data_IF_181529399772
#
_entry.id   IF_181529399772
#
_cell.length_a   1.000
_cell.length_b   1.000
_cell.length_c   1.000
_cell.angle_alpha   90.00
_cell.angle_beta   90.00
_cell.angle_gamma   90.00
#
_symmetry.space_group_name_H-M   'P 1'
#
loop_
_entity.id
_entity.type
_entity.pdbx_description
1 polymer ?
#
# COMPACT_ATOMS: atom_id res chain seq x y z
N UNK A 1 21.80 50.71 -24.40
CA UNK A 1 21.90 49.33 -25.08
C UNK A 1 20.62 48.46 -24.58
N UNK A 2 19.16 48.78 -24.93
CA UNK A 2 18.11 47.82 -24.01
C UNK A 2 18.39 46.41 -24.32
N UNK A 3 18.63 45.37 -23.23
CA UNK A 3 18.92 44.57 -23.44
C UNK A 3 17.09 43.40 -23.58
N UNK A 4 17.35 43.19 -25.09
CA UNK A 4 16.23 42.65 -25.42
C UNK A 4 15.88 41.15 -24.44
N UNK A 5 14.96 40.79 -24.09
CA UNK A 5 14.25 39.02 -23.00
C UNK A 5 13.35 38.92 -24.10
N UNK A 6 14.11 37.74 -24.42
CA UNK A 6 12.77 36.54 -25.05
C UNK A 6 12.65 35.16 -23.80
N UNK A 7 11.27 35.34 -24.07
CA UNK A 7 10.40 34.48 -23.31
C UNK A 7 11.10 32.93 -23.77
N UNK A 8 11.12 32.35 -22.71
CA UNK A 8 11.93 30.72 -22.89
C UNK A 8 10.61 29.85 -22.66
N UNK A 9 10.04 29.62 -23.58
CA UNK A 9 9.31 28.75 -23.95
C UNK A 9 8.95 27.20 -22.75
N UNK A 10 10.78 26.57 -22.68
CA UNK A 10 10.89 25.47 -22.33
C UNK A 10 11.19 25.77 -21.07
N UNK A 11 11.52 26.87 -20.69
CA UNK A 11 11.42 27.27 -18.72
C UNK A 11 10.10 27.33 -18.55
N UNK A 12 9.41 28.19 -19.33
CA UNK A 12 7.77 27.97 -18.37
C UNK A 12 7.31 26.65 -18.24
N UNK A 13 7.48 25.53 -19.27
CA UNK A 13 6.92 24.51 -19.42
C UNK A 13 7.72 23.17 -18.28
N UNK A 14 8.82 23.69 -18.11
CA UNK A 14 9.85 22.87 -16.90
C UNK A 14 9.19 23.33 -15.98
N UNK A 15 8.75 24.84 -15.59
CA UNK A 15 8.08 25.40 -14.16
C UNK A 15 7.26 25.19 -13.80
N UNK A 16 6.45 24.95 -15.19
CA UNK A 16 5.06 24.21 -14.47
C UNK A 16 4.72 22.97 -14.47
N UNK A 17 5.30 22.17 -14.93
CA UNK A 17 5.65 20.86 -14.43
C UNK A 17 5.91 21.12 -12.79
N UNK A 18 6.97 21.28 -12.35
CA UNK A 18 7.49 21.63 -11.18
C UNK A 18 6.80 21.97 -10.43
N UNK A 19 5.71 23.22 -10.70
CA UNK A 19 3.97 23.64 -9.98
C UNK A 19 3.69 22.57 -9.65
N UNK A 20 3.48 22.08 -10.44
CA UNK A 20 2.29 20.70 -10.41
C UNK A 20 2.39 19.88 -9.58
N UNK A 21 4.05 19.19 -9.54
CA UNK A 21 4.53 17.73 -8.64
C UNK A 21 4.30 19.01 -7.08
N UNK A 22 5.02 19.91 -6.98
CA UNK A 22 4.15 20.41 -5.77
C UNK A 22 3.23 21.03 -5.08
N UNK A 23 2.32 21.50 -6.28
CA UNK A 23 1.03 21.05 -5.81
C UNK A 23 0.31 20.05 -5.41
N UNK A 24 1.22 18.85 -5.78
CA UNK A 24 0.54 17.90 -5.92
C UNK A 24 0.92 16.98 -4.46
N UNK A 25 1.99 17.20 -4.16
CA UNK A 25 2.83 16.65 -2.71
C UNK A 25 2.04 17.30 -2.04
N UNK A 26 1.79 18.77 -1.59
CA UNK A 26 1.25 19.22 -0.86
C UNK A 26 0.03 18.99 -0.51
N UNK A 27 -0.64 19.09 -1.76
CA UNK A 27 -2.37 18.35 -1.74
C UNK A 27 -2.27 16.56 -0.88
N UNK A 28 -1.01 15.45 -1.34
CA UNK A 28 -1.19 14.32 -0.72
C UNK A 28 -0.90 14.74 0.85
N UNK A 29 -0.43 15.23 1.51
CA UNK A 29 0.69 15.42 2.64
C UNK A 29 -0.86 15.89 3.48
N UNK A 30 -1.33 17.01 3.17
CA UNK A 30 -2.67 17.69 4.13
C UNK A 30 -4.08 17.26 3.58
N UNK A 31 -4.14 16.33 2.85
CA UNK A 31 -5.05 15.31 3.06
C UNK A 31 -5.18 14.01 3.36
N UNK A 32 -3.67 13.93 3.72
CA UNK A 32 -3.36 12.61 4.65
C UNK A 32 -4.09 11.20 3.98
N UNK A 33 -3.88 11.67 2.70
CA UNK A 33 -3.50 10.48 1.27
C UNK A 33 -2.53 9.76 1.07
N UNK A 34 -1.90 10.42 1.55
CA UNK A 34 0.02 9.83 1.23
C UNK A 34 -0.16 8.47 1.81
N UNK A 35 -1.06 7.93 3.10
CA UNK A 35 -0.81 6.63 3.42
C UNK A 35 -1.17 5.58 2.29
N UNK A 36 -1.93 6.05 1.93
CA UNK A 36 -2.38 4.98 0.02
C UNK A 36 -1.74 4.99 -0.55
N UNK A 37 -0.72 5.68 -1.14
CA UNK A 37 0.32 5.37 -1.79
C UNK A 37 1.79 4.77 -1.38
N UNK A 38 2.15 5.14 0.09
CA UNK A 38 3.54 4.94 0.61
C UNK A 38 3.44 4.93 1.84
N UNK A 39 4.23 4.23 2.73
CA UNK A 39 4.39 3.51 3.90
C UNK A 39 4.75 4.83 4.90
N UNK A 40 3.86 5.35 5.74
CA UNK A 40 4.30 6.65 6.28
C UNK A 40 5.47 6.58 6.89
N UNK A 41 6.43 6.02 7.25
CA UNK A 41 7.82 6.13 7.73
C UNK A 41 8.67 6.65 6.52
N UNK A 42 8.36 6.89 5.44
CA UNK A 42 8.81 7.81 4.43
C UNK A 42 8.10 9.14 4.35
N UNK A 43 7.10 9.46 4.77
CA UNK A 43 6.59 10.88 4.77
C UNK A 43 7.35 12.00 4.95
N UNK A 44 8.37 11.69 5.92
CA UNK A 44 9.44 12.85 6.15
C UNK A 44 10.44 12.87 4.56
N UNK A 45 10.22 12.21 4.36
CA UNK A 45 11.28 11.97 3.18
C UNK A 45 10.86 13.05 1.68
N UNK A 46 9.23 12.71 1.98
CA UNK A 46 8.26 13.51 0.62
C UNK A 46 8.33 15.17 1.32
N UNK A 47 8.00 14.95 2.30
CA UNK A 47 7.99 16.27 2.53
C UNK A 47 9.61 17.29 2.52
N UNK A 48 10.64 16.67 2.81
CA UNK A 48 11.78 16.93 2.31
C UNK A 48 12.08 17.29 0.86
N UNK A 49 11.36 15.96 -0.13
CA UNK A 49 11.48 16.47 -1.52
C UNK A 49 10.60 17.62 -1.89
N UNK A 50 9.63 18.01 -0.74
CA UNK A 50 8.49 19.06 -1.21
C UNK A 50 9.28 20.92 -1.27
N UNK A 51 10.27 20.54 -0.36
CA UNK A 51 11.10 21.48 0.03
C UNK A 51 12.19 21.98 -0.48
N UNK A 52 12.75 20.83 -1.25
CA UNK A 52 14.30 20.84 -2.17
C UNK A 52 13.11 21.40 -3.68
N UNK A 53 11.80 20.88 -3.88
CA UNK A 53 11.31 21.25 -5.39
C UNK A 53 11.21 22.99 -5.00
N UNK A 54 10.48 23.77 -4.29
CA UNK A 54 10.57 25.22 -4.18
C UNK A 54 11.40 25.88 -4.46
N UNK A 55 12.62 25.84 -3.68
CA UNK A 55 14.04 26.70 -4.67
C UNK A 55 14.12 26.34 -6.18
N UNK A 56 14.02 24.81 -6.48
CA UNK A 56 14.22 24.81 -7.64
C UNK A 56 13.16 25.07 -8.51
N UNK A 57 12.09 25.41 -7.91
CA UNK A 57 11.45 26.08 -8.79
C UNK A 57 11.65 27.72 -8.87
N UNK A 58 11.70 28.27 -8.04
CA UNK A 58 12.54 29.37 -7.53
C UNK A 58 13.29 30.06 -8.89
N UNK A 59 14.61 29.16 -8.86
CA UNK A 59 15.62 28.61 -9.65
C UNK A 59 15.40 28.90 -11.15
N UNK A 60 14.22 28.34 -11.51
CA UNK A 60 13.96 28.22 -12.84
C UNK A 60 12.83 29.32 -13.50
N UNK A 61 12.14 29.86 -12.43
CA UNK A 61 11.43 30.98 -12.47
C UNK A 61 12.47 32.38 -13.36
N UNK A 62 13.66 32.11 -12.47
CA UNK A 62 14.60 33.37 -12.75
C UNK A 62 15.23 33.08 -14.45
N UNK A 63 14.95 32.13 -14.79
CA UNK A 63 15.64 31.61 -16.31
C UNK A 63 14.61 31.68 -17.09
N UNK A 64 13.18 32.15 -17.21
CA UNK A 64 12.08 32.47 -18.08
C UNK A 64 12.53 33.42 -19.12
N UNK A 65 13.13 34.77 -17.90
CA UNK A 65 13.95 36.09 -19.16
C UNK A 65 15.26 35.39 -19.14
N UNK A 66 15.49 35.23 -20.67
CA UNK A 66 17.11 35.25 -21.00
C UNK A 66 17.16 36.49 -21.52
N UNK A 67 18.25 36.95 -21.57
CA UNK A 67 19.24 38.26 -21.92
C UNK A 67 19.24 37.61 -23.62
N UNK A 68 19.03 38.00 -24.66
CA UNK A 68 19.45 37.70 -25.65
C UNK A 68 20.90 37.64 -26.06
N UNK A 69 21.89 37.10 -25.65
CA UNK A 69 23.12 36.72 -26.03
C UNK A 69 23.30 36.73 -27.78
N UNK A 70 24.34 37.61 -28.49
CA UNK A 70 24.65 37.68 -29.66
C UNK A 70 25.35 36.27 -29.93
N UNK A 71 24.85 35.59 -31.02
CA UNK A 71 25.91 34.55 -31.37
C UNK A 71 26.70 33.04 -30.15
N UNK A 72 25.31 32.43 -29.50
CA UNK A 72 25.95 30.69 -29.50
C UNK A 72 24.64 29.71 -30.27
N UNK A 73 25.27 28.98 -30.59
CA UNK A 73 24.78 27.95 -31.57
C UNK A 73 23.62 27.04 -31.03
N UNK A 74 22.63 26.91 -31.97
CA UNK A 74 21.37 26.44 -31.28
C UNK A 74 22.11 24.74 -30.32
N UNK A 75 21.51 24.99 -29.12
CA UNK A 75 21.73 23.94 -28.31
C UNK A 75 20.60 23.30 -28.80
N UNK A 76 20.53 22.00 -29.45
CA UNK A 76 19.57 21.14 -30.10
C UNK A 76 18.26 21.31 -28.83
N UNK A 77 17.17 21.99 -28.96
CA UNK A 77 15.95 22.37 -28.10
C UNK A 77 15.75 20.57 -27.75
N UNK A 78 16.27 19.99 -26.49
CA UNK A 78 15.70 18.28 -26.22
C UNK A 78 14.20 18.48 -26.57
N UNK A 79 13.73 17.50 -27.59
CA UNK A 79 12.22 17.09 -28.01
C UNK A 79 11.16 17.62 -26.88
N UNK A 80 10.47 18.50 -27.03
CA UNK A 80 9.22 18.82 -25.98
C UNK A 80 8.60 17.25 -25.91
N UNK A 81 8.30 16.10 -26.39
CA UNK A 81 8.42 15.32 -26.22
C UNK A 81 9.06 14.43 -24.73
N UNK A 82 9.72 14.86 -24.59
CA UNK A 82 10.88 14.84 -23.45
C UNK A 82 10.20 14.86 -21.72
N UNK A 83 9.13 15.67 -21.93
CA UNK A 83 8.13 16.51 -21.16
C UNK A 83 6.74 15.58 -21.12
N UNK A 84 6.60 14.86 -22.11
CA UNK A 84 5.44 13.86 -22.20
C UNK A 84 5.18 13.28 -20.90
N UNK A 85 5.89 12.22 -20.19
CA UNK A 85 5.89 11.45 -19.06
C UNK A 85 5.57 12.39 -17.99
N UNK A 86 6.11 13.40 -17.85
CA UNK A 86 5.74 13.89 -16.22
C UNK A 86 4.57 14.89 -16.84
N UNK A 87 3.89 14.81 -17.69
CA UNK A 87 2.84 15.73 -18.05
C UNK A 87 1.61 14.65 -17.71
N UNK A 88 1.74 13.04 -18.20
CA UNK A 88 1.07 12.34 -18.33
C UNK A 88 0.72 11.93 -16.59
N UNK A 89 1.48 11.56 -16.27
CA UNK A 89 1.69 11.66 -14.76
C UNK A 89 1.02 12.41 -13.92
N UNK A 90 1.27 13.95 -13.76
CA UNK A 90 0.50 14.79 -13.25
C UNK A 90 -1.47 14.42 -13.46
N UNK A 91 -1.50 14.56 -14.81
CA UNK A 91 -2.63 14.50 -15.56
C UNK A 91 -3.49 13.00 -14.81
N UNK A 92 -2.95 11.86 -14.85
CA UNK A 92 -3.33 10.55 -14.30
C UNK A 92 -3.33 10.78 -12.77
N UNK A 93 -2.25 11.62 -11.90
CA UNK A 93 -2.53 11.76 -10.77
C UNK A 93 -3.88 13.09 -10.22
N UNK A 94 -4.08 13.60 -11.15
CA UNK A 94 -5.29 14.35 -10.87
C UNK A 94 -6.88 14.27 -11.21
N UNK A 95 -6.79 13.15 -12.31
CA UNK A 95 -7.90 12.52 -13.12
C UNK A 95 -8.10 11.39 -12.70
N UNK A 96 -7.06 10.51 -11.77
CA UNK A 96 -8.03 9.18 -11.36
C UNK A 96 -8.44 9.55 -10.14
N UNK A 97 -9.24 9.09 -9.42
CA UNK A 97 -9.99 8.92 -7.94
C UNK A 97 -8.93 7.88 -7.66
N UNK A 98 -8.53 8.52 -5.84
CA UNK A 98 -8.28 7.43 -4.68
C UNK A 98 -8.53 5.96 -4.98
N UNK A 99 -8.25 5.42 -5.45
CA UNK A 99 -8.95 3.71 -5.35
C UNK A 99 -7.92 2.86 -4.58
N UNK A 100 -8.60 2.79 -3.50
CA UNK A 100 -7.92 1.60 -2.61
C UNK A 100 -7.59 0.35 -3.17
N UNK A 101 -6.63 -0.91 -3.06
CA UNK A 101 -6.23 -1.36 -3.63
C UNK A 101 -7.74 -3.02 -3.55
N UNK A 102 -8.20 -3.30 -4.42
CA UNK A 102 -9.67 -4.44 -3.93
C UNK A 102 -9.41 -5.53 -3.96
N UNK A 103 -9.73 -6.27 -3.91
CA UNK A 103 -10.42 -7.71 -3.92
C UNK A 103 -9.82 -8.88 -5.22
N UNK A 104 -10.10 -7.58 -6.20
CA UNK A 104 -9.72 -8.63 -7.57
C UNK A 104 -7.95 -8.47 -7.84
N UNK A 105 -7.79 -7.41 -7.09
CA UNK A 105 -5.95 -7.44 -7.03
C UNK A 105 -5.25 -9.07 -6.44
N UNK A 106 -5.92 -9.11 -5.49
CA UNK A 106 -5.35 -10.37 -4.53
C UNK A 106 -5.68 -12.27 -5.46
N UNK A 107 -6.70 -11.93 -6.26
CA UNK A 107 -6.35 -13.03 -7.09
C UNK A 107 -5.57 -13.02 -8.10
N UNK A 108 -5.07 -11.61 -8.80
CA UNK A 108 -3.52 -11.47 -9.80
C UNK A 108 -2.39 -11.64 -9.09
N UNK A 109 -1.91 -11.44 -7.46
CA UNK A 109 -1.34 -11.12 -7.08
C UNK A 109 -0.65 -12.68 -6.02
N UNK A 110 -1.74 -13.40 -5.75
CA UNK A 110 -1.73 -14.81 -5.25
C UNK A 110 -1.82 -14.18 -3.59
N UNK A 111 -2.44 -15.11 -2.70
CA UNK A 111 -2.66 -14.66 -1.49
C UNK A 111 -0.94 -15.08 -0.74
N UNK A 112 -0.25 -14.43 -0.27
CA UNK A 112 0.95 -14.30 0.22
C UNK A 112 1.41 -15.65 1.63
N UNK A 113 0.44 -16.15 2.10
CA UNK A 113 0.24 -17.12 2.83
C UNK A 113 1.16 -18.32 2.23
N UNK A 114 1.53 -18.03 0.76
CA UNK A 114 2.30 -19.47 0.24
C UNK A 114 3.89 -19.13 0.23
N UNK A 115 4.16 -18.13 -0.32
CA UNK A 115 5.21 -17.29 -0.81
C UNK A 115 6.45 -17.07 0.13
N UNK A 116 5.82 -16.54 1.36
CA UNK A 116 6.71 -16.09 2.65
C UNK A 116 6.84 -17.76 3.20
N UNK A 117 7.02 -18.73 3.49
CA UNK A 117 6.98 -19.78 3.75
C UNK A 117 8.64 -20.50 3.19
N UNK A 118 8.68 -19.87 1.76
CA UNK A 118 9.49 -20.37 1.20
C UNK A 118 11.16 -19.28 1.34
N UNK A 119 11.22 -17.87 1.27
CA UNK A 119 11.97 -16.96 1.93
C UNK A 119 12.60 -17.14 3.08
N UNK A 120 11.61 -17.50 3.93
CA UNK A 120 12.25 -17.59 5.62
C UNK A 120 12.86 -18.99 6.14
N UNK A 121 13.43 -19.59 5.21
CA UNK A 121 13.99 -21.20 5.11
C UNK A 121 15.22 -20.33 5.77
N UNK A 122 15.52 -19.58 5.66
CA UNK A 122 17.29 -19.26 5.82
C UNK A 122 17.10 -18.35 7.04
N UNK A 123 16.43 -17.37 7.55
CA UNK A 123 16.44 -16.53 8.88
C UNK A 123 15.70 -17.45 10.21
N UNK A 124 16.98 -17.66 11.22
CA UNK A 124 16.64 -17.31 12.57
C UNK A 124 14.99 -16.96 12.84
N UNK A 125 13.75 -17.45 12.80
CA UNK A 125 12.28 -17.11 12.82
C UNK A 125 12.33 -16.52 14.25
N UNK A 126 12.64 -14.78 14.57
CA UNK A 126 12.24 -14.17 15.50
C UNK A 126 10.92 -14.01 15.96
N UNK A 127 10.23 -14.69 16.84
CA UNK A 127 9.61 -14.83 17.62
C UNK A 127 8.96 -14.10 18.64
N UNK A 128 9.14 -12.86 18.09
CA UNK A 128 8.71 -11.62 19.45
C UNK A 128 7.38 -11.73 20.02
N UNK A 129 6.49 -11.81 19.45
CA UNK A 129 5.16 -11.62 19.62
C UNK A 129 4.70 -13.15 20.83
N UNK A 130 5.56 -14.53 20.58
CA UNK A 130 5.09 -15.88 20.85
C UNK A 130 4.51 -16.45 22.55
N UNK A 131 5.40 -15.06 23.27
CA UNK A 131 4.82 -15.65 24.59
C UNK A 131 3.88 -14.59 25.23
N UNK A 132 3.36 -13.33 24.51
CA UNK A 132 2.70 -12.40 24.83
C UNK A 132 1.08 -12.78 24.16
N UNK A 133 1.48 -13.70 22.80
CA UNK A 133 0.01 -14.33 22.26
C UNK A 133 -0.35 -15.61 22.81
N UNK A 134 0.93 -16.62 23.63
CA UNK A 134 0.59 -17.88 23.91
C UNK A 134 -0.34 -17.53 25.73
N UNK A 135 -0.02 -16.11 26.08
CA UNK A 135 -0.24 -15.79 27.20
C UNK A 135 -2.01 -14.75 27.29
N UNK A 136 -2.23 -14.51 26.16
CA UNK A 136 -3.23 -13.32 25.83
C UNK A 136 -4.85 -14.63 25.82
N UNK A 137 -5.72 -14.71 26.71
CA UNK A 137 -6.83 -15.26 26.07
C UNK A 137 -7.73 -14.41 25.23
N UNK A 138 -7.46 -13.68 24.14
CA UNK A 138 -7.68 -13.13 23.09
C UNK A 138 -6.87 -12.60 22.48
N UNK A 139 -6.16 -12.83 21.36
CA UNK A 139 -5.29 -12.59 20.15
C UNK A 139 -6.43 -11.60 19.80
N UNK A 140 -6.21 -9.94 19.81
CA UNK A 140 -6.52 -8.82 19.07
C UNK A 140 -5.40 -8.68 17.93
N UNK A 141 -5.66 -8.87 16.55
CA UNK A 141 -5.02 -8.28 15.16
C UNK A 141 -4.79 -6.85 15.21
N UNK A 142 -4.07 -6.30 15.45
CA UNK A 142 -3.86 -4.25 15.25
C UNK A 142 -3.21 -4.37 14.12
N UNK A 143 -3.04 -3.17 13.24
CA UNK A 143 -2.33 -2.40 12.37
C UNK A 143 -1.11 -2.68 12.77
N UNK A 144 -0.76 -2.65 14.06
CA UNK A 144 0.84 -2.60 14.22
C UNK A 144 0.98 -4.39 13.89
N UNK A 145 0.67 -4.94 14.89
CA UNK A 145 1.20 -6.34 14.90
C UNK A 145 0.46 -7.17 14.05
N UNK A 146 -0.05 -6.80 12.49
CA UNK A 146 -0.67 -7.53 11.85
C UNK A 146 0.32 -8.42 11.45
N UNK A 147 1.24 -7.97 10.60
CA UNK A 147 2.33 -9.02 10.00
C UNK A 147 2.90 -9.73 10.71
N UNK A 148 3.28 -9.87 12.00
CA UNK A 148 4.29 -10.11 13.25
C UNK A 148 3.32 -11.72 13.69
N UNK A 149 1.70 -11.20 14.11
CA UNK A 149 0.67 -12.37 14.21
C UNK A 149 0.51 -12.86 12.97
N UNK A 150 -0.04 -12.67 11.63
CA UNK A 150 0.22 -13.12 10.59
C UNK A 150 1.44 -14.46 10.38
N UNK A 151 2.47 -14.01 10.35
CA UNK A 151 3.51 -14.91 10.61
C UNK A 151 3.51 -16.05 11.72
N UNK A 152 3.51 -15.39 12.62
CA UNK A 152 3.22 -16.47 14.03
C UNK A 152 2.42 -17.46 13.62
N UNK A 153 1.09 -17.33 13.10
CA UNK A 153 0.15 -17.80 12.72
C UNK A 153 0.25 -18.67 11.34
N UNK A 154 1.04 -18.43 10.80
CA UNK A 154 1.30 -18.93 9.60
C UNK A 154 2.81 -20.58 9.60
N UNK A 155 3.47 -20.27 10.71
CA UNK A 155 4.51 -21.31 11.07
C UNK A 155 4.44 -21.97 12.02
N UNK A 156 3.71 -21.24 13.20
CA UNK A 156 3.38 -21.97 14.47
C UNK A 156 1.90 -21.93 14.84
N UNK A 157 1.16 -22.49 13.58
CA UNK A 157 -0.15 -22.27 14.17
C UNK A 157 -0.95 -23.78 15.38
N UNK A 158 -0.21 -24.47 15.74
CA UNK A 158 -0.14 -25.41 16.26
C UNK A 158 0.07 -24.92 17.91
N UNK A 159 0.48 -24.23 17.91
CA UNK A 159 0.81 -23.27 19.06
C UNK A 159 -0.75 -22.52 20.25
N UNK A 160 -1.05 -22.07 18.59
CA UNK A 160 -2.32 -21.30 18.75
C UNK A 160 -3.93 -21.86 18.66
N UNK A 161 -3.85 -23.32 18.66
CA UNK A 161 -5.15 -23.91 18.35
C UNK A 161 -6.04 -23.86 19.31
N UNK A 162 -6.91 -23.19 19.07
CA UNK A 162 -8.33 -23.27 20.04
C UNK A 162 -8.54 -21.54 20.43
N UNK A 163 -7.36 -21.11 20.46
CA UNK A 163 -7.28 -19.60 21.20
C UNK A 163 -8.42 -18.92 20.52
N UNK A 164 -9.17 -17.86 21.14
CA UNK A 164 -9.73 -16.72 20.15
C UNK A 164 -8.99 -15.92 19.96
N UNK A 165 -9.21 -15.20 19.10
CA UNK A 165 -8.65 -14.15 17.55
C UNK A 165 -9.97 -13.45 16.94
N UNK A 166 -9.61 -12.19 17.36
CA UNK A 166 -10.66 -10.59 16.61
C UNK A 166 -9.21 -10.31 15.35
N UNK A 167 -10.18 -9.87 14.44
CA UNK A 167 -8.88 -9.07 13.13
C UNK A 167 -9.95 -8.08 12.44
N UNK A 168 -9.64 -7.66 11.73
CA UNK A 168 -10.57 -6.65 10.54
C UNK A 168 -9.77 -6.89 9.44
N UNK A 169 -10.46 -7.07 7.81
CA UNK A 169 -9.83 -7.16 6.72
C UNK A 169 -11.05 -7.21 5.65
N UNK A 170 -11.17 -7.53 4.51
CA UNK A 170 -11.38 -7.68 3.56
C UNK A 170 -12.03 -9.13 2.88
N UNK A 171 -12.98 -9.69 2.73
CA UNK A 171 -13.60 -10.72 2.32
C UNK A 171 -12.56 -10.87 0.58
N UNK A 172 -11.89 -11.98 0.94
CA UNK A 172 -11.47 -12.43 -0.48
C UNK A 172 -12.18 -13.87 -0.67
N UNK A 173 -12.46 -14.56 -1.84
CA UNK A 173 -12.96 -15.98 -2.05
C UNK A 173 -11.83 -16.74 -2.34
N UNK A 174 -11.06 -17.80 -1.83
CA UNK A 174 -9.57 -18.25 -2.63
C UNK A 174 -10.55 -19.35 -3.75
N UNK A 175 -9.39 -19.43 -4.71
CA UNK A 175 -9.89 -20.52 -5.68
C UNK A 175 -9.68 -21.43 -4.89
N UNK A 176 -10.53 -22.76 -5.49
CA UNK A 176 -10.90 -24.18 -4.85
C UNK A 176 -11.40 -24.01 -3.37
N UNK A 177 -11.50 -22.41 -2.82
CA UNK A 177 -12.57 -22.70 -1.55
C UNK A 177 -14.03 -23.58 -1.25
N UNK A 178 -14.51 -23.60 -0.18
CA UNK A 178 -15.11 -24.88 -0.24
C UNK A 178 -16.85 -23.15 0.35
N UNK A 179 -17.51 -23.49 -0.01
CA UNK A 179 -19.32 -22.48 0.00
C UNK A 179 -19.02 -22.02 1.29
N UNK A 180 -18.58 -22.84 2.21
CA UNK A 180 -18.59 -22.37 3.76
C UNK A 180 -17.08 -21.57 3.84
N UNK A 181 -16.38 -20.66 2.72
CA UNK A 181 -14.85 -20.73 3.65
C UNK A 181 -14.57 -19.14 2.77
N UNK A 182 -14.12 -18.56 2.95
CA UNK A 182 -13.22 -16.73 3.27
C UNK A 182 -12.21 -16.83 3.12
N UNK A 183 -11.34 -16.01 2.88
CA UNK A 183 -10.27 -15.44 3.20
C UNK A 183 -10.62 -14.11 3.81
N UNK A 184 -9.91 -13.66 5.11
CA UNK A 184 -10.17 -12.63 5.68
C UNK A 184 -8.81 -11.46 5.29
N UNK A 185 -8.66 -10.81 4.52
CA UNK A 185 -7.45 -10.27 3.70
C UNK A 185 -7.25 -8.82 4.55
N UNK A 186 -5.91 -8.48 4.53
CA UNK A 186 -5.73 -7.23 4.30
C UNK A 186 -4.52 -6.73 3.14
N UNK A 187 -4.09 -6.12 2.91
CA UNK A 187 -2.55 -5.64 1.90
C UNK A 187 -1.38 -4.72 2.76
N UNK A 188 -0.63 -5.24 2.94
CA UNK A 188 0.97 -5.22 3.42
C UNK A 188 1.91 -4.57 2.48
N UNK A 189 1.91 -3.34 3.27
CA UNK A 189 2.95 -2.60 2.12
C UNK A 189 4.13 -1.85 2.99
N UNK A 190 5.20 -2.07 2.36
CA UNK A 190 6.65 -2.38 2.83
C UNK A 190 7.19 -0.72 2.67
N UNK A 191 7.26 -0.25 0.97
CA UNK A 191 7.37 1.28 1.05
C UNK A 191 6.40 1.96 -0.33
N UNK A 192 5.73 1.08 -0.79
CA UNK A 192 4.81 1.83 -2.01
C UNK A 192 3.72 0.69 -2.20
N UNK A 193 2.58 1.22 -2.64
CA UNK A 193 1.29 0.26 -3.40
C UNK A 193 1.66 -0.32 -4.02
N UNK A 194 2.84 -0.51 -5.17
CA UNK A 194 3.23 -1.02 -5.87
C UNK A 194 4.11 -2.70 -5.48
N UNK A 195 4.24 -2.33 -4.34
CA UNK A 195 5.13 -3.41 -3.21
C UNK A 195 4.00 -4.53 -2.89
N UNK A 196 2.49 -3.67 -2.40
CA UNK A 196 1.40 -4.49 -1.49
C UNK A 196 1.52 -5.70 -2.08
N UNK A 197 1.07 -6.25 -1.06
CA UNK A 197 0.94 -7.96 -0.98
C UNK A 197 -0.30 -8.60 -0.34
N UNK A 198 -1.15 -8.97 -0.58
CA UNK A 198 -2.06 -9.58 0.50
C UNK A 198 -1.87 -10.27 1.31
N UNK A 199 -2.01 -10.03 2.29
CA UNK A 199 -2.19 -11.36 4.05
C UNK A 199 -3.13 -11.92 4.07
N UNK A 200 -3.41 -12.60 4.59
CA UNK A 200 -4.70 -13.00 4.58
C UNK A 200 -5.10 -14.56 5.59
N UNK A 201 -6.07 -14.87 6.23
CA UNK A 201 -6.45 -16.05 6.72
C UNK A 201 -7.54 -16.25 6.54
N UNK A 202 -7.41 -17.70 5.94
CA UNK A 202 -8.70 -18.81 6.01
C UNK A 202 -10.04 -18.71 7.23
N UNK A 203 -11.23 -18.44 6.74
CA UNK A 203 -12.02 -18.29 7.73
C UNK A 203 -12.83 -19.32 7.28
N UNK A 204 -13.88 -20.01 8.47
CA UNK A 204 -14.96 -21.12 7.87
C UNK A 204 -16.15 -20.50 8.65
N UNK A 205 -17.24 -20.39 8.37
CA UNK A 205 -18.61 -20.14 8.78
C UNK A 205 -19.43 -21.38 8.11
N UNK A 206 -20.67 -21.07 8.87
CA UNK A 206 -21.84 -22.15 8.32
C UNK A 206 -22.71 -21.73 7.36
N UNK A 207 -22.53 -20.25 7.42
CA UNK A 207 -23.35 -20.02 5.98
C UNK A 207 -22.46 -18.76 5.59
N UNK A 208 -22.00 -18.85 3.97
CA UNK A 208 -21.45 -17.59 3.97
C UNK A 208 -22.06 -16.90 3.15
N UNK A 209 -23.72 -17.07 2.60
CA UNK A 209 -24.39 -15.85 2.43
C UNK A 209 -24.32 -14.95 2.87
N UNK A 210 -24.41 -13.44 2.32
CA UNK A 210 -24.08 -12.17 2.67
C UNK A 210 -22.85 -11.41 2.90
N UNK A 211 -21.66 -12.26 2.67
CA UNK A 211 -19.85 -12.05 2.64
C UNK A 211 -19.98 -11.62 1.26
N UNK A 212 -20.04 -10.62 0.16
CA UNK A 212 -19.42 -10.51 -0.83
C UNK A 212 -18.21 -9.92 -0.51
N UNK A 213 -17.38 -10.11 -2.05
CA UNK A 213 -16.03 -10.00 -2.34
C UNK A 213 -15.92 -8.62 -1.92
N UNK A 214 -14.79 -8.17 -1.28
CA UNK A 214 -14.18 -7.13 -0.98
C UNK A 214 -14.81 -6.11 0.64
N UNK A 215 -16.22 -7.17 0.81
CA UNK A 215 -16.52 -6.16 1.98
C UNK A 215 -15.75 -6.24 3.64
N UNK A 216 -15.81 -5.08 4.43
CA UNK A 216 -15.06 -5.39 5.29
C UNK A 216 -15.50 -5.97 6.47
N UNK A 217 -15.27 -6.67 7.04
CA UNK A 217 -15.87 -7.41 8.31
C UNK A 217 -14.44 -7.23 9.08
N UNK A 218 -14.89 -7.63 10.86
CA UNK A 218 -14.30 -7.57 11.65
C UNK A 218 -14.82 -8.98 12.09
N UNK A 219 -14.03 -9.91 12.08
CA UNK A 219 -14.24 -11.78 13.16
C UNK A 219 -13.30 -11.68 14.28
N UNK A 220 -14.46 -12.78 14.71
CA UNK A 220 -14.09 -13.15 15.96
C UNK A 220 -14.22 -14.70 15.84
N UNK A 221 -13.45 -15.78 16.33
CA UNK A 221 -13.31 -17.21 16.08
C UNK A 221 -12.50 -17.73 16.70
N UNK A 222 -12.22 -18.84 16.86
CA UNK A 222 -11.11 -19.66 17.27
C UNK A 222 -10.26 -20.55 16.27
N UNK A 223 -8.80 -20.19 16.43
CA UNK A 223 -8.01 -21.01 15.79
C UNK A 223 -7.78 -22.25 15.21
N UNK A 224 -8.15 -22.82 14.39
CA UNK A 224 -8.07 -23.97 13.77
C UNK A 224 -7.09 -24.23 13.08
N UNK A 225 -6.40 -25.63 12.12
CA UNK A 225 -5.86 -26.00 11.17
C UNK A 225 -6.89 -26.65 10.37
N UNK A 226 -6.98 -26.16 9.05
CA UNK A 226 -7.55 -26.97 8.12
C UNK A 226 -6.47 -27.73 7.17
N UNK A 227 -7.35 -28.48 6.34
CA UNK A 227 -6.32 -29.26 4.74
C UNK A 227 -7.34 -27.89 3.69
N UNK A 228 -6.24 -26.81 3.02
CA UNK A 228 -6.54 -26.50 2.23
C UNK A 228 -5.22 -27.30 0.76
N UNK A 229 -5.44 -27.49 -0.07
CA UNK A 229 -4.95 -28.04 -1.10
C UNK A 229 -4.30 -29.24 -0.71
N UNK A 230 -3.08 -28.98 -0.78
CA UNK A 230 -2.33 -30.07 -0.57
C UNK A 230 -1.82 -29.89 1.44
N UNK A 231 -1.94 -29.10 2.10
CA UNK A 231 -1.24 -28.40 2.90
C UNK A 231 -2.03 -28.26 3.99
N UNK A 232 -1.79 -28.27 5.26
CA UNK A 232 -2.40 -27.81 6.88
C UNK A 232 -2.21 -26.10 6.94
N UNK A 233 -3.09 -25.49 6.97
CA UNK A 233 -3.16 -24.44 6.75
C UNK A 233 -4.29 -23.65 8.18
N UNK A 234 -3.87 -22.48 8.85
CA UNK A 234 -4.36 -21.37 9.27
C UNK A 234 -5.50 -21.46 9.17
N UNK A 235 -6.84 -21.23 10.01
CA UNK A 235 -8.23 -21.24 9.72
C UNK A 235 -8.73 -20.82 10.87
N UNK A 236 -9.77 -19.27 11.11
CA UNK A 236 -10.63 -18.89 11.86
C UNK A 236 -11.76 -19.74 11.83
N UNK A 237 -12.24 -20.90 12.87
CA UNK A 237 -13.70 -21.17 12.64
C UNK A 237 -14.62 -19.92 13.58
N UNK A 238 -15.30 -19.37 12.75
CA UNK A 238 -16.21 -18.32 13.22
C UNK A 238 -17.14 -18.29 14.39
N UNK A 239 -17.26 -17.29 14.90
CA UNK A 239 -18.12 -17.10 16.27
C UNK A 239 -18.58 -16.12 16.13
N UNK A 240 -18.25 -14.85 15.41
CA UNK A 240 -19.06 -13.28 15.45
C UNK A 240 -18.54 -12.77 14.23
N UNK A 241 -19.17 -12.04 13.36
CA UNK A 241 -19.04 -11.14 12.37
C UNK A 241 -19.67 -10.34 12.50
N UNK A 242 -19.01 -8.79 12.33
CA UNK A 242 -19.31 -7.92 12.32
C UNK A 242 -19.46 -6.83 10.81
N UNK A 243 -20.46 -6.43 9.76
CA UNK A 243 -19.80 -5.92 9.20
C UNK A 243 -19.11 -4.48 9.61
N UNK A 244 -18.34 -3.78 8.67
CA UNK A 244 -17.96 -2.37 9.12
C UNK A 244 -17.47 -1.54 8.41
N UNK A 245 -17.18 -0.26 7.78
CA UNK A 245 -17.19 0.35 6.93
C UNK A 245 -15.34 0.14 6.78
N UNK A 246 -15.16 0.40 4.96
CA UNK A 246 -13.52 0.46 5.26
C UNK A 246 -12.55 1.42 5.91
N UNK A 247 -11.85 1.11 6.62
CA UNK A 247 -10.85 1.79 7.75
C UNK A 247 -9.71 2.96 6.60
N UNK A 248 -10.21 4.11 7.33
CA UNK A 248 -9.25 5.19 6.39
C UNK A 248 -7.78 4.73 6.45
N UNK A 249 -7.02 3.99 6.69
CA UNK A 249 -6.00 3.20 7.02
C UNK A 249 -6.17 1.77 5.67
N UNK A 250 -7.13 1.60 4.88
CA UNK A 250 -6.88 0.34 4.67
C UNK A 250 -5.59 -0.74 4.55
N UNK A 251 -4.52 -0.03 4.57
CA UNK A 251 -3.07 -0.98 4.38
C UNK A 251 -2.31 -1.51 5.82
N UNK A 252 -1.95 -1.89 6.06
CA UNK A 252 -0.92 -2.13 6.95
C UNK A 252 0.61 -2.33 6.98
N UNK A 253 1.43 -1.88 7.62
CA UNK A 253 2.35 -1.89 6.92
C UNK A 253 3.19 -2.57 8.55
N UNK A 254 4.38 -3.27 7.77
CA UNK A 254 5.32 -4.21 8.79
C UNK A 254 5.82 -3.01 10.08
N UNK A 255 6.28 -3.25 10.91
CA UNK A 255 7.35 -2.69 12.11
C UNK A 255 8.55 -2.43 10.96
N UNK A 256 8.92 -1.62 11.55
CA UNK A 256 10.73 -1.18 10.77
C UNK A 256 11.54 -1.75 12.06
#
# INVERSE_FOLDING_TARGET
MRSKYVLDWDAILRSAILLGFIILLIWLIKTEQLTLYINPKFSSMLEIAAYVLIPMLAAQLLTIYRPVAPLHEPHSHGSRWSYLPFIVVLLLAFALPDHVLNANLVGTKGLNSQTAASTMAVYEISRPLADKLRQAPLIKVTDKDYTEIMNELQFFTQDYVDKEITMTGFVFTPPGGTPRQFSLVRYVVVCCTADALPYGILCEVEDKAGYEEGMWLTVTGRIQQVPYEDKMVPSIKLTSVKKVPEPKAPYVFPPS
#
